data_IF_790813575234
#
_entry.id   IF_790813575234
#
_cell.length_a   1.000
_cell.length_b   1.000
_cell.length_c   1.000
_cell.angle_alpha   90.00
_cell.angle_beta   90.00
_cell.angle_gamma   90.00
#
_symmetry.space_group_name_H-M   'P 1'
#
loop_
_entity.id
_entity.type
_entity.pdbx_description
1 polymer ?
#
# COMPACT_ATOMS: atom_id res chain seq x y z
N UNK A 1 15.62 28.28 -58.64
CA UNK A 1 15.16 28.64 -56.78
C UNK A 1 14.85 27.81 -56.24
N UNK A 2 15.58 27.24 -55.28
CA UNK A 2 15.40 25.98 -54.47
C UNK A 2 15.92 26.77 -52.97
N UNK A 3 14.59 26.84 -51.82
CA UNK A 3 15.15 27.76 -50.64
C UNK A 3 15.38 26.19 -49.34
N UNK A 4 16.16 26.45 -49.07
CA UNK A 4 16.63 25.34 -48.33
C UNK A 4 16.12 25.84 -46.80
N UNK A 5 15.70 25.23 -46.09
CA UNK A 5 14.73 25.54 -44.85
C UNK A 5 16.14 24.92 -43.87
N UNK A 6 17.11 25.23 -43.42
CA UNK A 6 17.78 24.91 -42.18
C UNK A 6 17.17 24.70 -40.93
N UNK A 7 16.15 23.43 -40.36
CA UNK A 7 16.06 23.03 -39.48
C UNK A 7 17.04 22.64 -38.11
N UNK A 8 16.19 23.81 -37.08
CA UNK A 8 17.03 23.86 -35.55
C UNK A 8 17.17 22.58 -34.79
N UNK A 9 18.08 21.54 -34.60
CA UNK A 9 17.98 20.68 -33.84
C UNK A 9 18.02 21.43 -32.53
N UNK A 10 17.04 21.33 -32.08
CA UNK A 10 16.66 21.69 -30.31
C UNK A 10 17.54 20.38 -29.57
N UNK A 11 18.70 20.29 -29.01
CA UNK A 11 19.34 19.22 -27.77
C UNK A 11 18.96 19.46 -26.62
N UNK A 12 17.96 19.15 -26.35
CA UNK A 12 17.49 19.21 -24.98
C UNK A 12 18.73 18.03 -24.12
N UNK A 13 19.60 18.84 -22.79
CA UNK A 13 20.23 18.13 -22.02
C UNK A 13 19.82 17.96 -21.08
N UNK A 14 19.54 16.79 -20.44
CA UNK A 14 19.28 16.22 -19.30
C UNK A 14 19.78 16.76 -17.91
N UNK A 15 19.30 17.34 -16.78
CA UNK A 15 20.08 17.74 -15.89
C UNK A 15 19.94 16.66 -15.44
N UNK A 16 21.28 16.57 -14.94
CA UNK A 16 22.14 15.80 -14.19
C UNK A 16 21.38 15.18 -12.30
N UNK A 17 21.02 14.03 -11.88
CA UNK A 17 20.69 14.34 -10.59
C UNK A 17 21.68 13.37 -9.85
N UNK A 18 21.90 13.47 -8.74
CA UNK A 18 23.03 13.10 -8.18
C UNK A 18 22.91 11.66 -7.39
N UNK A 19 22.99 10.79 -6.97
CA UNK A 19 22.37 10.23 -6.75
C UNK A 19 23.03 9.95 -4.76
N UNK A 20 21.91 9.95 -3.71
CA UNK A 20 21.65 9.75 -2.55
C UNK A 20 23.40 8.84 -2.32
N UNK A 21 23.95 9.41 -1.34
CA UNK A 21 25.16 8.16 -0.53
C UNK A 21 24.43 7.73 0.74
N UNK A 22 24.44 6.65 0.99
CA UNK A 22 23.73 5.63 2.26
C UNK A 22 25.35 5.36 3.11
N UNK A 23 25.90 5.91 4.42
CA UNK A 23 26.51 5.29 5.23
C UNK A 23 26.99 3.95 5.17
N UNK A 24 28.22 3.94 5.15
CA UNK A 24 28.40 2.25 5.26
C UNK A 24 28.22 1.77 6.80
N UNK A 25 27.35 0.29 6.81
CA UNK A 25 27.28 0.08 7.63
C UNK A 25 27.70 -1.08 8.51
N UNK A 26 29.28 -0.99 8.01
CA UNK A 26 30.26 -2.23 7.87
C UNK A 26 30.72 -1.74 9.66
N UNK A 27 30.85 -2.75 10.33
CA UNK A 27 31.39 -2.17 11.95
C UNK A 27 30.29 -1.34 12.99
N UNK A 28 29.27 -0.83 12.20
CA UNK A 28 27.93 -0.83 12.95
C UNK A 28 27.25 -2.05 13.79
N UNK A 29 27.61 -2.18 15.11
CA UNK A 29 26.50 -2.80 16.17
C UNK A 29 25.07 -2.05 16.30
N UNK A 30 24.48 -2.53 14.45
CA UNK A 30 22.91 -2.37 14.63
C UNK A 30 22.38 -3.22 15.33
N UNK A 31 22.05 -2.83 16.50
CA UNK A 31 21.78 -3.73 17.93
C UNK A 31 19.90 -3.96 17.13
N UNK A 32 19.52 -5.48 16.90
CA UNK A 32 18.21 -5.23 16.64
C UNK A 32 17.13 -4.96 17.37
N UNK A 33 16.51 -4.07 16.31
CA UNK A 33 15.42 -3.32 17.27
C UNK A 33 14.55 -4.47 18.15
N UNK A 34 14.10 -3.80 18.88
CA UNK A 34 12.57 -5.06 19.91
C UNK A 34 12.18 -5.88 19.00
N UNK A 35 12.89 -7.03 18.74
CA UNK A 35 11.72 -8.30 18.47
C UNK A 35 10.39 -7.81 18.49
N UNK A 36 9.36 -7.97 17.50
CA UNK A 36 8.06 -7.87 17.80
C UNK A 36 7.54 -9.23 19.03
N UNK A 37 7.69 -8.52 20.19
CA UNK A 37 6.91 -9.44 21.19
C UNK A 37 5.34 -9.73 21.12
N UNK A 38 5.64 -11.22 20.91
CA UNK A 38 3.96 -12.02 20.68
C UNK A 38 3.23 -11.63 21.82
N UNK A 39 3.48 -10.87 22.67
CA UNK A 39 2.67 -10.20 24.04
C UNK A 39 1.87 -9.10 23.43
N UNK A 40 1.57 -9.12 22.45
CA UNK A 40 0.17 -8.40 21.81
C UNK A 40 -1.01 -8.35 22.99
N UNK A 41 -0.80 -7.89 23.89
CA UNK A 41 -2.13 -7.83 24.87
C UNK A 41 -3.31 -7.46 23.81
N UNK A 42 -4.36 -8.16 23.84
CA UNK A 42 -5.53 -7.99 23.56
C UNK A 42 -6.24 -6.22 23.09
N UNK A 43 -6.29 -5.67 24.41
CA UNK A 43 -6.63 -4.43 24.46
C UNK A 43 -6.83 -3.39 22.96
N UNK A 44 -5.59 -3.53 22.37
CA UNK A 44 -5.54 -3.15 20.77
C UNK A 44 -6.95 -3.16 19.64
N UNK A 45 -7.22 -4.81 19.86
CA UNK A 45 -8.39 -5.36 19.22
C UNK A 45 -9.92 -5.14 19.56
N UNK A 46 -10.17 -5.09 21.36
CA UNK A 46 -11.30 -4.44 21.52
C UNK A 46 -11.93 -2.91 21.45
N UNK A 47 -10.68 -2.28 21.66
CA UNK A 47 -10.41 -0.60 20.91
C UNK A 47 -10.58 -0.42 19.09
N UNK A 48 -10.10 -1.03 18.38
CA UNK A 48 -9.91 -1.56 17.15
C UNK A 48 -11.49 -2.19 16.62
N UNK A 49 -12.18 -3.34 17.26
CA UNK A 49 -13.08 -3.20 17.01
C UNK A 49 -14.74 -2.47 17.67
N UNK A 50 -14.41 -1.78 19.18
CA UNK A 50 -15.15 -0.44 18.87
C UNK A 50 -15.00 0.45 18.15
N UNK A 51 -14.14 0.78 17.38
CA UNK A 51 -13.94 1.38 16.15
C UNK A 51 -14.44 1.23 15.12
N UNK A 52 -14.29 -0.06 14.68
CA UNK A 52 -15.16 -0.97 13.99
C UNK A 52 -16.82 -0.56 13.66
N UNK A 53 -17.22 -0.97 15.12
CA UNK A 53 -18.72 -0.37 15.22
C UNK A 53 -19.26 0.60 15.09
N UNK A 54 -18.22 1.67 15.15
CA UNK A 54 -18.54 3.05 14.74
C UNK A 54 -18.71 3.41 13.78
N UNK A 55 -17.46 3.11 12.93
CA UNK A 55 -17.50 3.11 11.31
C UNK A 55 -18.22 1.62 10.52
N UNK A 56 -19.16 1.42 10.82
CA UNK A 56 -19.85 1.07 9.63
C UNK A 56 -19.49 1.56 8.37
N UNK A 57 -18.60 1.14 7.22
CA UNK A 57 -18.35 1.88 6.38
C UNK A 57 -19.48 1.96 5.46
N UNK A 58 -20.95 1.98 5.65
CA UNK A 58 -21.60 2.38 4.34
C UNK A 58 -20.57 3.26 3.17
N UNK A 59 -20.12 2.34 2.60
CA UNK A 59 -19.28 3.06 1.23
C UNK A 59 -20.39 3.95 0.51
N UNK A 60 -20.47 4.89 0.96
CA UNK A 60 -21.39 6.35 0.38
C UNK A 60 -20.55 7.89 -0.05
N UNK A 61 -19.03 7.84 0.64
CA UNK A 61 -18.36 8.74 -0.10
C UNK A 61 -17.32 8.00 -1.04
N UNK A 62 -17.34 8.82 -1.66
CA UNK A 62 -16.58 8.56 -3.14
C UNK A 62 -15.06 9.22 -2.39
N UNK A 63 -14.66 7.80 -1.80
CA UNK A 63 -13.41 7.70 -1.66
C UNK A 63 -12.78 7.63 -3.03
N UNK A 64 -11.87 8.37 -3.99
CA UNK A 64 -11.51 8.49 -5.05
C UNK A 64 -10.39 7.56 -4.89
N UNK A 65 -10.75 6.27 -4.97
CA UNK A 65 -10.05 4.98 -4.96
C UNK A 65 -9.56 5.39 -6.38
N UNK A 66 -8.05 6.17 -6.66
CA UNK A 66 -7.18 5.88 -7.41
C UNK A 66 -7.37 4.80 -8.79
N UNK A 67 -7.67 3.92 -7.96
CA UNK A 67 -7.55 2.32 -8.27
C UNK A 67 -9.22 1.91 -8.09
N UNK A 68 -9.83 1.24 -9.10
CA UNK A 68 -10.89 0.94 -8.97
C UNK A 68 -10.32 -1.10 -8.70
N UNK A 69 -11.13 -1.50 -7.89
CA UNK A 69 -10.73 -2.94 -7.41
C UNK A 69 -10.54 -3.89 -8.74
N UNK A 70 -10.90 -3.63 -10.17
CA UNK A 70 -11.18 -4.23 -10.87
C UNK A 70 -9.91 -4.11 -11.79
N UNK A 71 -9.14 -2.99 -11.47
CA UNK A 71 -7.91 -2.79 -12.26
C UNK A 71 -6.53 -3.38 -11.36
N UNK A 72 -6.97 -4.12 -10.51
CA UNK A 72 -5.66 -4.60 -9.69
C UNK A 72 -5.64 -5.82 -10.81
N UNK A 73 -4.42 -6.07 -10.59
CA UNK A 73 -3.80 -7.53 -11.34
C UNK A 73 -4.40 -8.64 -10.22
N UNK A 74 -4.29 -9.87 -10.97
CA UNK A 74 -5.46 -10.73 -10.82
C UNK A 74 -4.73 -11.29 -9.29
N UNK A 75 -3.61 -11.38 -9.00
CA UNK A 75 -3.05 -11.86 -7.81
C UNK A 75 -3.05 -10.97 -6.77
N UNK A 76 -3.54 -10.19 -6.46
CA UNK A 76 -3.71 -9.08 -5.41
C UNK A 76 -5.34 -8.98 -5.45
N UNK A 77 -5.96 -9.43 -6.02
CA UNK A 77 -7.82 -9.49 -6.31
C UNK A 77 -8.01 -10.42 -5.02
N UNK A 78 -8.65 -9.89 -4.28
CA UNK A 78 -9.25 -10.60 -3.09
C UNK A 78 -10.68 -11.97 -3.55
N UNK A 79 -10.90 -12.95 -2.78
CA UNK A 79 -12.45 -13.79 -3.44
C UNK A 79 -13.14 -12.82 -2.71
N UNK A 80 -14.67 -12.99 -3.44
CA UNK A 80 -16.13 -12.66 -2.76
C UNK A 80 -16.01 -13.57 -1.98
N UNK A 81 -16.48 -13.34 -0.64
CA UNK A 81 -16.93 -14.08 0.44
C UNK A 81 -17.79 -14.91 0.41
N UNK A 82 -18.32 -16.30 0.78
CA UNK A 82 -19.62 -16.76 0.41
C UNK A 82 -20.48 -16.77 1.85
N UNK A 83 -21.94 -16.94 1.58
CA UNK A 83 -22.60 -16.92 2.44
C UNK A 83 -22.29 -17.69 3.68
N UNK A 84 -21.91 -18.89 3.70
CA UNK A 84 -21.57 -19.71 4.59
C UNK A 84 -19.95 -19.32 5.49
N UNK A 85 -19.15 -18.54 4.77
CA UNK A 85 -17.88 -18.14 5.06
C UNK A 85 -18.32 -16.72 5.76
N UNK A 86 -19.23 -15.97 5.84
CA UNK A 86 -19.72 -15.19 6.49
C UNK A 86 -20.04 -15.11 8.07
N UNK A 87 -21.12 -15.86 7.77
CA UNK A 87 -21.66 -16.70 8.92
C UNK A 87 -20.18 -17.88 9.92
N UNK A 88 -19.41 -18.05 9.25
CA UNK A 88 -18.51 -18.69 9.62
C UNK A 88 -17.37 -17.76 10.75
N UNK A 89 -17.16 -16.60 9.84
CA UNK A 89 -16.67 -15.76 10.37
C UNK A 89 -17.47 -14.39 11.85
N UNK A 90 -18.39 -14.64 11.32
CA UNK A 90 -19.55 -13.90 12.13
C UNK A 90 -19.86 -14.59 13.44
N UNK A 91 -19.70 -16.24 13.69
CA UNK A 91 -19.55 -17.39 14.88
C UNK A 91 -17.98 -16.83 15.35
N UNK A 92 -17.19 -17.03 14.77
CA UNK A 92 -15.80 -17.29 15.19
C UNK A 92 -15.15 -17.70 15.02
N UNK A 93 -15.95 -18.80 13.85
CA UNK A 93 -14.68 -20.15 13.53
C UNK A 93 -15.64 -21.50 14.12
N UNK A 94 -15.08 -22.34 14.01
CA UNK A 94 -15.85 -23.94 14.48
C UNK A 94 -15.79 -23.84 16.05
N UNK A 95 -16.83 -24.45 16.14
CA UNK A 95 -17.28 -24.87 17.83
C UNK A 95 -16.21 -26.56 17.88
#
# INVERSE_FOLDING_TARGET
MASSSAGRILQTVKKHVPSIRFPSRMGQNIKPGPAPSNDRNPEVSSSLSALSKRTIPTSTSPVESVYSYESLPTRYRRKPLTQEEIEYIENGGPI
#
